data_IF_481396113033
#
_entry.id   IF_481396113033
#
_cell.length_a   1.000
_cell.length_b   1.000
_cell.length_c   1.000
_cell.angle_alpha   90.00
_cell.angle_beta   90.00
_cell.angle_gamma   90.00
#
_symmetry.space_group_name_H-M   'P 1'
#
loop_
_entity.id
_entity.type
_entity.pdbx_description
1 polymer ?
#
# COMPACT_ATOMS: atom_id res chain seq x y z
N UNK A 1 17.78 -4.93 -20.28
CA UNK A 1 17.07 -5.08 -18.99
C UNK A 1 17.31 -4.21 -18.60
N UNK A 2 16.43 -2.85 -18.32
CA UNK A 2 16.37 -1.14 -17.97
C UNK A 2 16.51 -1.77 -16.60
N UNK A 3 17.18 -1.16 -15.45
CA UNK A 3 17.23 -0.98 -13.97
C UNK A 3 15.67 -0.17 -13.44
N UNK A 4 14.71 -0.77 -13.02
CA UNK A 4 13.48 -0.10 -12.91
C UNK A 4 13.35 0.88 -11.84
N UNK A 5 14.17 2.22 -12.17
CA UNK A 5 14.68 3.42 -10.98
C UNK A 5 13.38 3.89 -10.55
N UNK A 6 12.24 2.52 -10.14
CA UNK A 6 11.18 3.64 -9.59
C UNK A 6 10.73 2.94 -8.23
N UNK A 7 9.84 3.94 -7.58
CA UNK A 7 9.18 3.58 -6.00
C UNK A 7 8.43 2.63 -6.62
N UNK A 8 8.32 1.53 -5.73
CA UNK A 8 7.42 0.53 -5.41
C UNK A 8 6.61 0.59 -3.67
N UNK A 9 5.17 -0.02 -4.19
CA UNK A 9 4.64 -0.24 -3.21
C UNK A 9 3.80 -1.14 -2.54
N UNK A 10 3.75 -2.07 -1.60
CA UNK A 10 3.18 -3.44 -1.60
C UNK A 10 2.16 -3.02 -0.36
N UNK A 11 0.81 -2.89 -0.68
CA UNK A 11 0.04 -2.78 0.81
C UNK A 11 -0.55 -4.05 0.94
N UNK A 12 -0.78 -3.96 2.08
CA UNK A 12 -1.29 -5.76 3.23
C UNK A 12 -2.42 -5.30 3.85
N UNK A 13 -3.51 -5.58 3.71
CA UNK A 13 -4.72 -5.60 4.68
C UNK A 13 -4.66 -7.28 4.91
N UNK A 14 -4.56 -7.87 5.63
CA UNK A 14 -4.56 -9.34 6.19
C UNK A 14 -5.60 -9.94 6.70
N UNK A 15 -6.55 -8.98 7.68
CA UNK A 15 -7.74 -9.49 8.42
C UNK A 15 -8.86 -9.34 7.48
N UNK A 16 -9.94 -10.58 7.62
CA UNK A 16 -11.40 -10.88 7.20
C UNK A 16 -12.47 -10.16 8.16
N UNK A 17 -13.38 -10.40 7.84
CA UNK A 17 -14.76 -10.02 8.77
C UNK A 17 -14.78 -8.23 8.53
N UNK A 18 -16.45 -8.45 9.04
CA UNK A 18 -16.84 -7.00 8.74
C UNK A 18 -16.54 -6.08 9.91
N UNK A 19 -16.46 -6.71 11.04
CA UNK A 19 -15.60 -6.03 12.23
C UNK A 19 -14.10 -5.48 12.02
N UNK A 20 -13.52 -5.75 10.72
CA UNK A 20 -12.24 -5.40 10.49
C UNK A 20 -12.19 -4.42 9.13
N UNK A 21 -13.08 -3.66 8.94
CA UNK A 21 -13.65 -3.25 8.02
C UNK A 21 -12.43 -2.11 7.63
N UNK A 22 -12.43 -1.32 8.81
CA UNK A 22 -10.73 -0.44 9.21
C UNK A 22 -9.82 -1.23 8.35
N UNK A 23 -9.37 -2.45 8.61
CA UNK A 23 -8.00 -2.86 7.82
C UNK A 23 -8.01 -2.70 6.06
N UNK A 24 -9.18 -2.68 5.62
CA UNK A 24 -9.12 -2.67 4.04
C UNK A 24 -9.30 -0.99 4.21
N UNK A 25 -9.79 -0.39 5.03
CA UNK A 25 -9.87 0.97 4.68
C UNK A 25 -9.01 1.60 4.53
N UNK A 26 -7.97 1.49 5.58
CA UNK A 26 -7.03 1.93 5.67
C UNK A 26 -5.57 1.57 4.58
N UNK A 27 -5.73 0.31 3.99
CA UNK A 27 -5.16 -0.37 3.14
C UNK A 27 -5.52 1.02 1.66
N UNK A 28 -7.01 0.82 1.40
CA UNK A 28 -7.28 1.49 0.69
C UNK A 28 -6.95 2.80 0.18
N UNK A 29 -7.02 3.45 1.99
CA UNK A 29 -6.34 5.23 2.07
C UNK A 29 -4.68 5.19 1.70
N UNK A 30 -4.01 4.13 2.00
CA UNK A 30 -2.56 4.23 1.46
C UNK A 30 -2.60 3.86 -0.18
N UNK A 31 -3.29 3.21 -0.41
CA UNK A 31 -3.21 2.95 -1.94
C UNK A 31 -3.62 4.43 -2.95
N UNK A 32 -4.54 5.00 -2.51
CA UNK A 32 -5.17 6.08 -2.94
C UNK A 32 -3.78 7.42 -2.83
N UNK A 33 -3.51 7.25 -1.44
CA UNK A 33 -2.08 8.55 -1.12
C UNK A 33 -1.30 7.58 -2.26
N UNK A 34 -0.21 7.03 -2.31
CA UNK A 34 0.43 6.36 -3.56
C UNK A 34 0.44 6.84 -4.87
N UNK A 35 -1.05 6.71 -5.13
CA UNK A 35 -1.32 6.45 -6.73
C UNK A 35 -1.34 8.56 -6.94
N UNK A 36 -1.89 9.18 -6.18
CA UNK A 36 -1.93 10.81 -6.18
C UNK A 36 -0.65 11.30 -5.57
N UNK A 37 0.55 10.47 -5.13
CA UNK A 37 1.57 11.00 -5.14
C UNK A 37 2.32 10.49 -6.41
N UNK A 38 2.19 9.61 -7.29
CA UNK A 38 2.41 9.78 -8.25
C UNK A 38 3.24 8.28 -9.15
N UNK A 39 2.84 7.49 -7.48
CA UNK A 39 3.21 5.91 -8.17
C UNK A 39 2.49 5.38 -8.86
N UNK A 40 2.31 4.86 -10.03
CA UNK A 40 1.59 4.07 -11.39
C UNK A 40 1.06 2.81 -10.27
N UNK A 41 -0.27 2.13 -11.42
CA UNK A 41 -1.05 0.85 -10.30
C UNK A 41 0.08 -0.08 -10.87
N UNK A 42 0.84 -0.48 -11.87
CA UNK A 42 1.77 -0.88 -12.35
C UNK A 42 3.13 -1.81 -11.61
N UNK A 43 3.01 -0.45 -9.79
CA UNK A 43 3.98 -0.42 -9.31
C UNK A 43 3.72 -0.51 -8.09
N UNK A 44 2.37 -0.86 -7.79
CA UNK A 44 1.28 -0.59 -6.44
C UNK A 44 0.98 -2.40 -6.33
N UNK A 45 1.52 -3.52 -5.41
CA UNK A 45 1.15 -4.71 -4.91
C UNK A 45 -0.35 -4.91 -4.37
N UNK A 46 -1.26 -4.45 -4.54
CA UNK A 46 -2.24 -4.42 -3.50
C UNK A 46 -2.85 -6.02 -2.82
N UNK A 47 -3.12 -5.87 -1.84
CA UNK A 47 -3.57 -7.30 -0.65
C UNK A 47 -4.37 -7.09 0.05
N UNK A 48 -5.65 -7.95 -0.47
CA UNK A 48 -7.01 -7.33 0.35
C UNK A 48 -7.67 -8.44 0.87
N UNK A 49 -7.23 -9.24 2.35
CA UNK A 49 -8.25 -10.11 2.50
C UNK A 49 -9.66 -10.05 3.10
N UNK A 50 -9.89 -8.46 3.48
CA UNK A 50 -11.34 -8.57 3.64
C UNK A 50 -12.27 -8.62 2.06
N UNK A 51 -13.66 -8.55 2.33
CA UNK A 51 -14.35 -8.20 1.05
C UNK A 51 -15.31 -7.17 1.45
N UNK A 52 -15.44 -5.93 2.60
CA UNK A 52 -16.48 -5.56 3.15
C UNK A 52 -17.12 -4.88 2.17
N UNK A 53 -16.46 -4.03 0.83
CA UNK A 53 -17.53 -3.87 -0.33
C UNK A 53 -18.18 -4.58 -0.61
N UNK A 54 -18.47 -6.22 -0.83
CA UNK A 54 -19.26 -6.90 -0.90
C UNK A 54 -20.01 -7.59 0.20
N UNK A 55 -19.86 -6.97 1.36
CA UNK A 55 -20.31 -8.15 2.85
C UNK A 55 -21.65 -7.49 2.47
N UNK A 56 -22.79 -8.23 3.26
CA UNK A 56 -24.08 -8.20 3.19
C UNK A 56 -24.59 -6.67 4.00
N UNK A 57 -23.49 -7.17 4.87
CA UNK A 57 -23.80 -5.86 6.13
C UNK A 57 -23.98 -4.29 5.88
N UNK A 58 -22.86 -4.46 4.27
CA UNK A 58 -22.63 -2.86 4.28
C UNK A 58 -23.82 -2.37 3.80
N UNK A 59 -24.24 -1.04 4.35
CA UNK A 59 -25.38 -0.14 3.54
C UNK A 59 -25.30 -0.05 2.52
N UNK A 60 -24.00 0.40 1.95
CA UNK A 60 -23.03 0.97 0.35
C UNK A 60 -22.88 -0.21 -0.15
N UNK A 61 -23.08 -0.93 -0.78
CA UNK A 61 -23.09 -2.29 -1.26
C UNK A 61 -21.79 -1.95 -2.57
N UNK A 62 -20.70 -2.37 -2.33
CA UNK A 62 -19.63 -2.01 -3.71
C UNK A 62 -19.05 -0.86 -3.21
N UNK A 63 -18.63 -0.06 -1.85
CA UNK A 63 -18.40 0.87 -1.71
C UNK A 63 -17.40 0.83 -0.22
N UNK A 64 -16.39 1.46 -0.13
CA UNK A 64 -15.77 1.84 1.16
C UNK A 64 -15.35 3.07 1.03
N UNK A 65 -15.33 3.67 2.65
CA UNK A 65 -14.83 4.88 3.38
C UNK A 65 -14.01 5.11 4.27
N UNK A 66 -13.18 5.77 4.51
CA UNK A 66 -12.54 5.77 5.64
C UNK A 66 -12.69 6.99 6.57
N UNK A 67 -13.50 7.62 6.68
CA UNK A 67 -14.61 8.37 7.58
C UNK A 67 -16.00 8.54 7.17
N UNK A 68 -16.54 8.91 8.60
CA UNK A 68 -18.53 9.26 8.81
C UNK A 68 -18.87 10.25 8.05
N UNK A 69 -17.67 10.91 7.25
CA UNK A 69 -18.20 12.20 6.31
C UNK A 69 -18.72 12.07 5.24
N UNK A 70 -18.21 10.34 4.60
CA UNK A 70 -18.16 9.70 3.27
C UNK A 70 -17.46 10.81 2.22
N UNK A 71 -16.59 11.30 2.86
CA UNK A 71 -15.86 12.38 1.65
C UNK A 71 -15.21 11.74 0.71
N UNK A 72 -14.19 11.15 1.18
CA UNK A 72 -13.67 10.15 -0.15
C UNK A 72 -14.06 8.68 -0.11
N UNK A 73 -14.50 8.03 -1.93
CA UNK A 73 -15.26 6.67 -1.60
C UNK A 73 -13.34 6.10 -2.44
N UNK A 74 -13.24 4.98 -1.51
CA UNK A 74 -11.77 4.24 -1.66
C UNK A 74 -11.87 2.95 -2.49
N UNK A 75 -13.15 2.19 -3.13
CA UNK A 75 -13.12 0.89 -4.31
C UNK A 75 -14.18 1.34 -5.06
N UNK A 76 -13.74 2.39 -5.77
CA UNK A 76 -14.15 2.69 -7.45
C UNK A 76 -13.56 1.86 -8.48
N UNK A 77 -14.52 1.54 -9.26
CA UNK A 77 -14.73 0.53 -10.65
C UNK A 77 -12.50 0.35 -11.40
N UNK A 78 -11.97 1.42 -11.11
CA UNK A 78 -10.78 1.38 -11.80
C UNK A 78 -9.94 0.67 -10.51
N UNK A 79 -10.02 0.21 -9.58
CA UNK A 79 -8.75 -0.54 -8.35
C UNK A 79 -8.02 -1.39 -9.11
N UNK A 80 -7.31 -1.45 -8.78
CA UNK A 80 -6.55 -2.70 -9.23
C UNK A 80 -6.11 -3.79 -7.62
N UNK A 81 -6.94 -4.84 -7.33
CA UNK A 81 -6.14 -5.30 -6.47
C UNK A 81 -5.87 -6.59 -6.78
N UNK A 82 -4.34 -6.84 -6.40
CA UNK A 82 -3.92 -7.89 -6.47
C UNK A 82 -4.37 -9.08 -6.30
N UNK A 83 -4.20 -9.15 -5.02
CA UNK A 83 -4.68 -10.54 -4.19
C UNK A 83 -5.76 -10.10 -3.16
N UNK A 84 -6.73 -11.02 -3.42
CA UNK A 84 -7.83 -10.81 -2.62
C UNK A 84 -8.15 -12.15 -1.80
N UNK A 85 -8.91 -11.42 -0.95
CA UNK A 85 -9.70 -13.14 0.10
C UNK A 85 -8.93 -14.32 0.04
N UNK A 86 -9.02 -15.37 0.04
CA UNK A 86 -8.15 -16.67 -0.17
C UNK A 86 -6.71 -16.38 -0.24
N UNK A 87 -6.94 -15.84 -1.64
CA UNK A 87 -4.74 -15.40 -1.93
C UNK A 87 -4.06 -14.72 -1.01
N UNK A 88 -4.94 -14.46 -0.23
CA UNK A 88 -3.63 -13.41 0.95
C UNK A 88 -3.77 -14.19 2.20
N UNK A 89 -2.09 -14.95 1.91
CA UNK A 89 -1.63 -15.69 2.82
C UNK A 89 -0.24 -14.95 3.07
N UNK A 90 0.76 -15.41 4.24
CA UNK A 90 1.62 -15.12 4.83
C UNK A 90 2.53 -15.74 3.33
N UNK A 91 2.65 -16.59 2.99
CA UNK A 91 3.49 -17.21 2.22
C UNK A 91 3.52 -16.29 0.57
N UNK A 92 2.32 -16.10 0.44
CA UNK A 92 1.96 -14.94 -1.03
C UNK A 92 2.64 -13.81 -0.30
N UNK A 93 2.47 -13.16 0.27
CA UNK A 93 2.81 -11.84 0.73
C UNK A 93 4.59 -11.64 0.90
N UNK A 94 5.27 -13.71 1.45
CA UNK A 94 6.72 -13.35 1.54
C UNK A 94 7.15 -13.93 -0.13
N UNK A 95 5.95 -14.23 -1.04
CA UNK A 95 6.41 -14.47 -2.43
C UNK A 95 6.39 -13.23 -2.96
N UNK A 96 5.43 -12.73 -2.73
CA UNK A 96 5.21 -11.12 -3.91
C UNK A 96 7.26 -10.51 -3.19
N UNK A 97 7.19 -10.21 -1.62
CA UNK A 97 8.57 -9.65 -1.32
C UNK A 97 9.79 -10.23 -2.01
N UNK A 98 9.91 -11.83 -2.42
CA UNK A 98 10.98 -12.63 -2.65
C UNK A 98 11.06 -12.97 -3.90
N UNK A 99 9.74 -12.51 -4.71
CA UNK A 99 9.67 -13.26 -6.40
C UNK A 99 9.73 -14.68 -6.28
N UNK A 100 9.10 -14.93 -5.60
CA UNK A 100 9.26 -16.41 -5.36
C UNK A 100 7.45 -17.28 -5.92
N UNK A 101 6.88 -16.61 -6.01
CA UNK A 101 5.58 -16.86 -6.33
C UNK A 101 5.52 -17.52 -7.40
N UNK A 102 4.80 -18.23 -7.90
CA UNK A 102 4.76 -19.43 -8.87
C UNK A 102 5.08 -18.84 -10.42
N UNK A 103 5.79 -19.36 -11.68
CA UNK A 103 6.18 -18.66 -12.62
C UNK A 103 4.81 -18.30 -13.65
N UNK A 104 3.76 -18.68 -13.16
CA UNK A 104 2.32 -18.59 -13.87
C UNK A 104 1.82 -17.00 -13.40
N UNK A 105 2.27 -16.60 -12.26
CA UNK A 105 1.57 -15.24 -11.51
C UNK A 105 1.82 -14.62 -12.52
N UNK A 106 1.22 -13.90 -12.64
CA UNK A 106 0.79 -12.07 -14.06
C UNK A 106 2.14 -11.05 -13.49
N UNK A 107 2.82 -10.60 -14.27
CA UNK A 107 3.80 -9.82 -13.85
C UNK A 107 3.19 -8.55 -12.97
N UNK A 108 1.72 -8.16 -13.18
CA UNK A 108 1.03 -7.23 -12.94
C UNK A 108 0.97 -7.25 -11.54
N UNK A 109 1.11 -8.82 -10.48
CA UNK A 109 0.93 -9.04 -9.57
C UNK A 109 2.29 -9.33 -8.48
N UNK A 110 3.50 -9.17 -9.53
CA UNK A 110 5.12 -9.37 -8.75
C UNK A 110 5.88 -7.61 -8.49
N UNK A 111 6.93 -8.41 -7.53
CA UNK A 111 7.53 -6.76 -7.07
C UNK A 111 8.62 -7.34 -7.94
N UNK A 112 8.68 -6.21 -9.01
CA UNK A 112 10.01 -6.27 -10.26
C UNK A 112 9.85 -5.29 -9.89
N UNK A 113 10.72 -4.64 -8.68
CA UNK A 113 12.14 -3.60 -8.19
C UNK A 113 13.12 -3.95 -8.05
N UNK A 114 14.43 -3.30 -8.62
CA UNK A 114 15.78 -3.42 -8.37
C UNK A 114 16.50 -2.50 -7.12
N UNK A 115 17.71 -2.49 -7.44
CA UNK A 115 18.89 -1.72 -6.79
C UNK A 115 18.59 -0.30 -6.41
N UNK A 116 18.22 -0.21 -7.39
CA UNK A 116 18.10 1.37 -7.63
C UNK A 116 16.07 1.67 -7.44
N UNK A 117 15.54 0.94 -7.00
CA UNK A 117 14.46 1.08 -6.74
C UNK A 117 13.75 1.56 -5.06
N UNK A 118 13.26 2.28 -4.65
CA UNK A 118 12.65 2.23 -2.99
C UNK A 118 11.64 1.79 -3.37
N UNK A 119 11.11 1.25 -2.42
CA UNK A 119 10.17 0.03 -1.74
C UNK A 119 9.68 0.55 -0.66
N UNK A 120 8.34 1.30 -0.70
CA UNK A 120 7.48 0.78 0.88
C UNK A 120 6.44 -0.76 0.70
N UNK A 121 6.74 -1.02 2.04
CA UNK A 121 5.84 -2.12 2.65
C UNK A 121 4.91 -1.20 3.63
N UNK A 122 3.32 -1.69 3.44
CA UNK A 122 2.90 -1.57 4.49
C UNK A 122 1.74 -2.13 4.84
N UNK A 123 1.15 -2.43 6.41
CA UNK A 123 1.15 -3.93 6.52
C UNK A 123 -0.16 -3.56 7.41
N UNK A 124 -1.61 -3.59 7.59
CA UNK A 124 -2.59 -3.57 8.31
C UNK A 124 -3.21 -4.58 8.73
N UNK A 125 -3.65 -4.96 10.10
CA UNK A 125 -4.20 -5.89 10.25
C UNK A 125 -4.00 -6.13 11.97
N UNK A 126 -4.36 -7.68 12.17
CA UNK A 126 -4.40 -8.38 13.88
C UNK A 126 -2.45 -8.80 14.35
N UNK A 127 -2.42 -8.31 15.16
CA UNK A 127 -1.00 -8.66 15.67
C UNK A 127 -0.78 -9.19 16.99
N UNK A 128 0.55 -9.19 17.26
CA UNK A 128 1.18 -9.92 18.86
C UNK A 128 2.35 -9.59 19.38
N UNK A 129 2.50 -10.14 19.68
CA UNK A 129 4.44 -10.09 20.19
C UNK A 129 4.61 -11.26 19.30
N UNK A 130 5.59 -10.29 18.19
CA UNK A 130 6.23 -11.50 17.29
C UNK A 130 5.64 -12.03 16.15
N UNK A 131 4.36 -11.61 15.79
CA UNK A 131 3.88 -11.94 14.83
C UNK A 131 2.44 -10.88 14.33
N UNK A 132 1.85 -11.78 13.06
CA UNK A 132 1.17 -10.74 12.33
C UNK A 132 0.40 -11.76 11.55
N UNK A 133 -0.97 -11.51 11.92
CA UNK A 133 -2.41 -12.62 11.64
C UNK A 133 -2.63 -12.29 9.84
N UNK A 134 -2.79 -13.25 9.68
CA UNK A 134 -3.45 -13.64 8.35
C UNK A 134 -4.70 -14.15 8.10
N UNK A 135 -5.74 -13.97 7.81
CA UNK A 135 -7.20 -14.12 7.59
C UNK A 135 -7.99 -14.60 9.46
N UNK A 136 -7.25 -14.54 10.41
CA UNK A 136 -7.22 -15.06 11.79
C UNK A 136 -6.99 -16.32 11.71
N UNK A 137 -6.11 -17.34 10.84
CA UNK A 137 -6.18 -18.49 11.04
C UNK A 137 -4.73 -18.88 10.84
N UNK A 138 -3.50 -17.77 10.33
CA UNK A 138 -2.08 -18.22 9.96
C UNK A 138 -1.69 -16.64 10.77
N UNK A 139 -0.19 -17.22 10.54
CA UNK A 139 0.73 -15.60 11.23
C UNK A 139 1.48 -16.08 10.76
N UNK A 140 2.42 -14.71 9.92
CA UNK A 140 3.53 -14.26 9.84
C UNK A 140 4.20 -13.82 10.91
N UNK A 141 5.46 -14.74 11.67
CA UNK A 141 6.41 -13.93 12.17
C UNK A 141 7.23 -12.66 12.00
N UNK A 142 7.72 -12.63 13.25
CA UNK A 142 9.10 -11.57 13.02
C UNK A 142 10.36 -11.70 12.22
N UNK A 143 10.84 -12.96 12.43
CA UNK A 143 11.86 -13.93 11.60
C UNK A 143 11.67 -14.21 10.19
N UNK A 144 10.42 -14.35 9.84
CA UNK A 144 10.42 -14.36 8.89
C UNK A 144 9.87 -13.53 7.86
N UNK A 145 9.52 -12.51 8.48
CA UNK A 145 9.16 -10.89 7.81
C UNK A 145 11.42 -10.71 7.66
N UNK A 146 11.56 -10.54 8.36
CA UNK A 146 12.80 -10.42 9.01
C UNK A 146 13.77 -11.20 7.76
N UNK A 147 13.63 -12.21 7.51
CA UNK A 147 14.21 -13.14 6.74
C UNK A 147 14.02 -12.70 5.39
N UNK A 148 12.61 -12.27 5.06
CA UNK A 148 12.10 -12.29 4.08
C UNK A 148 12.81 -10.73 3.21
N UNK A 149 12.81 -9.49 4.43
CA UNK A 149 13.82 -8.44 4.03
C UNK A 149 15.23 -8.72 3.78
N UNK A 150 15.90 -9.52 4.48
CA UNK A 150 17.14 -10.09 4.41
C UNK A 150 17.75 -10.57 2.45
N UNK A 151 16.56 -11.57 2.63
CA UNK A 151 16.66 -12.02 1.37
C UNK A 151 16.47 -11.22 0.10
N UNK A 152 15.59 -10.12 0.20
CA UNK A 152 15.31 -8.99 -0.46
C UNK A 152 16.70 -8.33 -0.93
N UNK A 153 17.44 -7.79 0.05
CA UNK A 153 18.94 -7.08 -0.10
C UNK A 153 19.59 -7.93 -0.42
N UNK A 154 20.06 -9.11 0.19
CA UNK A 154 21.08 -9.96 -0.36
C UNK A 154 20.72 -9.92 -2.52
N UNK A 155 19.51 -10.12 -2.53
CA UNK A 155 19.13 -9.97 -4.20
C UNK A 155 19.24 -8.68 -4.54
N UNK A 156 19.58 -7.84 -4.40
CA UNK A 156 19.84 -6.57 -4.02
C UNK A 156 18.03 -6.02 -4.84
N UNK A 157 17.15 -6.13 -4.23
CA UNK A 157 16.31 -6.00 -4.81
C UNK A 157 15.04 -4.62 -4.52
N UNK A 158 15.95 -3.86 -4.18
CA UNK A 158 16.02 -2.57 -3.34
C UNK A 158 16.86 -1.51 -3.05
N UNK A 159 16.85 -0.44 -3.06
CA UNK A 159 18.14 0.85 -2.58
C UNK A 159 17.58 0.91 -1.29
N UNK A 160 16.31 1.16 -1.31
CA UNK A 160 15.55 1.56 0.38
C UNK A 160 14.73 1.09 0.28
N UNK A 161 14.13 0.58 1.80
CA UNK A 161 12.88 0.05 2.26
C UNK A 161 12.15 0.53 3.41
N UNK A 162 11.11 1.06 3.35
CA UNK A 162 10.15 1.76 4.52
C UNK A 162 9.33 1.05 4.81
N UNK A 163 8.88 0.74 5.88
CA UNK A 163 8.08 0.07 6.48
C UNK A 163 6.94 0.25 7.42
N UNK A 164 6.15 0.40 6.98
CA UNK A 164 4.94 1.05 7.84
C UNK A 164 4.14 0.31 8.58
N UNK A 165 3.77 -0.12 9.90
CA UNK A 165 3.31 -1.57 10.37
C UNK A 165 2.17 -1.11 11.42
N UNK A 166 1.11 -0.88 11.21
CA UNK A 166 -0.48 -0.91 11.75
C UNK A 166 -0.88 -1.85 12.06
N UNK A 167 -0.45 -2.60 13.48
CA UNK A 167 -0.58 -3.14 14.46
C UNK A 167 -1.04 -3.39 15.63
N UNK A 168 -1.63 -3.48 16.58
CA UNK A 168 -0.83 -4.29 17.92
C UNK A 168 0.33 -4.83 18.23
N UNK A 169 1.31 -4.27 19.04
CA UNK A 169 2.62 -4.64 19.51
C UNK A 169 3.45 -4.21 17.60
N UNK A 170 2.92 -4.29 17.15
CA UNK A 170 4.03 -3.70 15.51
C UNK A 170 5.14 -3.42 15.77
N UNK A 171 5.90 -3.08 16.92
CA UNK A 171 7.59 -2.92 17.17
C UNK A 171 8.30 -4.04 17.03
N UNK A 172 7.32 -5.33 17.71
CA UNK A 172 7.92 -6.53 17.90
C UNK A 172 8.60 -7.11 16.39
N UNK A 173 7.82 -6.90 15.66
CA UNK A 173 7.86 -7.20 14.01
C UNK A 173 9.04 -6.80 12.99
N UNK A 174 9.78 -5.44 13.70
CA UNK A 174 10.98 -5.12 13.07
C UNK A 174 12.30 -5.19 14.30
N UNK A 175 12.11 -5.91 15.34
CA UNK A 175 12.82 -6.09 15.82
C UNK A 175 14.45 -7.28 15.62
N UNK A 176 14.24 -8.27 14.83
CA UNK A 176 14.87 -9.45 14.50
C UNK A 176 15.51 -8.29 12.42
N UNK A 177 15.32 -7.25 12.06
CA UNK A 177 15.52 -6.96 10.32
C UNK A 177 17.08 -5.77 10.59
N UNK A 178 17.87 -6.76 11.53
CA UNK A 178 19.44 -6.52 11.70
C UNK A 178 19.87 -6.88 10.51
N UNK A 179 20.51 -5.98 9.58
CA UNK A 179 21.62 -6.12 8.34
C UNK A 179 21.32 -5.84 7.40
N UNK A 180 19.52 -5.12 7.11
CA UNK A 180 18.97 -4.76 5.91
C UNK A 180 19.12 -2.97 6.14
N UNK A 181 19.47 -2.49 5.09
CA UNK A 181 18.83 -1.52 4.29
C UNK A 181 17.26 -0.82 4.12
N UNK A 182 16.52 -1.18 5.61
CA UNK A 182 15.30 -0.79 5.97
C UNK A 182 15.29 -0.04 7.15
N UNK A 183 13.83 1.21 6.93
CA UNK A 183 13.38 1.73 8.38
C UNK A 183 11.87 1.09 8.50
N UNK A 184 11.66 0.89 9.56
CA UNK A 184 10.03 0.99 10.43
C UNK A 184 9.79 1.83 11.09
N UNK A 185 8.61 1.92 10.85
CA UNK A 185 7.19 3.19 11.69
C UNK A 185 6.66 2.09 12.16
N UNK A 186 6.31 1.82 13.58
CA UNK A 186 5.70 0.97 14.16
C UNK A 186 4.39 1.55 14.87
N UNK A 187 3.13 0.95 14.86
CA UNK A 187 2.15 1.62 15.83
C UNK A 187 1.66 1.73 17.31
N UNK A 188 2.72 0.56 17.81
CA UNK A 188 2.43 0.32 19.32
C UNK A 188 3.68 -0.20 19.31
N UNK A 189 4.30 -0.01 20.90
CA UNK A 189 5.07 -1.19 21.78
C UNK A 189 4.87 -2.66 21.84
N UNK A 190 5.84 -3.36 21.97
CA UNK A 190 5.23 -4.32 23.34
C UNK A 190 4.68 -4.39 23.98
N UNK A 191 4.00 -4.64 24.16
CA UNK A 191 2.71 -4.85 25.23
C UNK A 191 1.63 -3.63 24.91
N UNK A 192 1.63 -2.84 23.72
CA UNK A 192 0.63 -2.36 23.48
C UNK A 192 -0.22 -1.95 22.60
N UNK A 193 -1.58 -2.10 22.60
CA UNK A 193 -2.67 -1.90 21.51
C UNK A 193 -2.23 -1.24 20.82
N UNK A 194 -2.78 -1.56 19.61
CA UNK A 194 -2.81 -0.12 18.38
C UNK A 194 -4.38 0.02 18.65
N UNK A 195 -4.79 1.41 17.69
CA UNK A 195 -6.52 2.01 18.19
C UNK A 195 -6.96 2.22 16.62
N UNK A 196 -8.10 1.44 16.61
CA UNK A 196 -8.92 1.78 15.68
C UNK A 196 -9.10 3.63 15.69
N UNK A 197 -9.67 4.02 14.48
CA UNK A 197 -10.52 5.64 14.44
C UNK A 197 -11.71 5.77 14.00
N UNK A 198 -12.43 6.23 14.12
CA UNK A 198 -13.61 6.94 13.92
C UNK A 198 -14.71 5.26 14.01
N UNK A 199 -15.76 5.58 14.09
CA UNK A 199 -16.85 4.87 14.05
C UNK A 199 -17.66 5.10 13.29
N UNK A 200 -18.33 4.77 12.34
CA UNK A 200 -19.16 5.50 10.82
C UNK A 200 -20.72 4.56 11.81
N UNK A 201 -21.31 5.71 12.13
CA UNK A 201 -22.63 5.09 12.83
C UNK A 201 -23.78 4.46 11.51
N UNK A 202 -23.55 4.30 10.20
CA UNK A 202 -23.97 3.40 9.25
C UNK A 202 -23.62 2.40 8.82
N UNK A 203 -22.25 2.17 8.91
CA UNK A 203 -21.13 1.05 8.30
C UNK A 203 -21.67 0.17 10.32
N UNK A 204 -21.70 0.93 11.37
CA UNK A 204 -21.71 0.34 12.54
C UNK A 204 -20.59 -0.19 13.04
N UNK A 205 -19.29 -0.11 12.41
CA UNK A 205 -18.20 -0.52 12.59
C UNK A 205 -16.98 0.53 12.95
N UNK A 206 -15.57 0.38 13.03
CA UNK A 206 -14.49 1.72 13.04
C UNK A 206 -14.41 1.69 11.53
N UNK A 207 -13.93 2.85 11.15
CA UNK A 207 -13.39 2.95 9.20
C UNK A 207 -12.23 3.09 9.15
N UNK A 208 -11.73 3.46 10.06
CA UNK A 208 -9.98 3.73 10.05
C UNK A 208 -9.49 2.88 10.80
N UNK A 209 -7.57 3.16 11.19
CA UNK A 209 -6.80 3.29 12.81
C UNK A 209 -6.12 4.07 12.61
N UNK A 210 -5.54 4.81 14.02
CA UNK A 210 -5.43 5.62 14.16
C UNK A 210 -3.69 6.13 13.45
N UNK A 211 -3.00 5.02 13.93
CA UNK A 211 -1.79 5.31 12.90
C UNK A 211 -2.13 5.58 11.53
N UNK A 212 -2.57 4.89 10.83
CA UNK A 212 -2.95 5.29 9.35
C UNK A 212 -3.42 6.31 9.01
N UNK A 213 -4.59 6.44 9.35
CA UNK A 213 -5.25 8.04 10.00
C UNK A 213 -4.20 8.92 9.98
N UNK A 214 -3.46 9.17 10.58
CA UNK A 214 -2.05 10.01 10.40
C UNK A 214 -1.22 10.05 9.57
N UNK A 215 -0.55 8.47 8.84
CA UNK A 215 0.13 8.77 7.74
C UNK A 215 -0.84 9.03 6.61
N UNK A 216 -1.85 8.65 6.31
CA UNK A 216 -2.47 8.71 5.06
C UNK A 216 -2.89 10.35 5.13
N UNK A 217 -2.94 10.92 6.11
CA UNK A 217 -3.32 12.59 6.06
C UNK A 217 -2.13 13.41 5.95
N UNK A 218 -0.79 13.02 6.41
CA UNK A 218 0.46 13.33 5.90
C UNK A 218 0.54 12.97 4.74
N UNK A 219 0.92 12.42 3.75
CA UNK A 219 0.63 11.55 3.00
C UNK A 219 0.09 12.89 1.71
N UNK A 220 -1.83 13.48 2.14
CA UNK A 220 -2.36 14.06 0.96
C UNK A 220 -1.73 15.53 0.81
N UNK A 221 -1.31 16.04 2.55
CA UNK A 221 -0.95 17.30 2.83
C UNK A 221 0.28 17.55 1.67
N UNK A 222 0.96 16.37 1.66
CA UNK A 222 2.49 16.30 0.39
C UNK A 222 1.75 17.03 -0.78
N UNK A 223 0.48 16.31 -1.30
CA UNK A 223 0.10 17.04 -2.48
C UNK A 223 -0.01 18.65 -2.70
N UNK A 224 -0.14 18.99 -4.19
CA UNK A 224 -0.22 19.80 -4.60
C UNK A 224 -1.36 20.28 -4.40
N UNK A 225 -2.52 21.25 -4.48
CA UNK A 225 -4.09 21.30 -4.11
C UNK A 225 -4.50 21.02 -5.57
N UNK A 226 -5.90 20.82 -5.47
CA UNK A 226 -6.55 20.38 -7.08
C UNK A 226 -6.20 21.57 -7.80
N UNK A 227 -5.49 21.54 -8.94
CA UNK A 227 -5.65 22.62 -10.02
C UNK A 227 -6.93 23.44 -10.51
N UNK A 228 -6.76 24.81 -9.94
CA UNK A 228 -7.36 25.57 -10.61
C UNK A 228 -7.74 25.55 -11.83
N UNK A 229 -8.46 26.10 -12.35
CA UNK A 229 -8.39 26.28 -14.21
C UNK A 229 -7.44 27.34 -14.39
N UNK A 230 -6.81 26.87 -15.59
CA UNK A 230 -5.65 26.93 -16.37
C UNK A 230 -5.69 28.59 -16.62
N UNK A 231 -6.83 29.43 -16.30
CA UNK A 231 -6.83 30.92 -16.69
C UNK A 231 -6.31 31.86 -15.24
N UNK A 232 -5.68 30.83 -14.55
CA UNK A 232 -5.17 32.02 -12.94
C UNK A 232 -3.71 31.73 -13.17
N UNK A 233 -3.33 31.33 -14.60
CA UNK A 233 -1.99 30.80 -14.13
C UNK A 233 -1.07 32.27 -14.39
N UNK A 234 -0.89 33.16 -14.04
CA UNK A 234 -0.67 34.67 -14.44
C UNK A 234 0.73 35.05 -13.42
N UNK A 235 -0.05 34.44 -12.14
CA UNK A 235 0.97 34.99 -11.15
C UNK A 235 1.33 34.16 -9.68
N UNK A 236 0.90 32.88 -10.07
CA UNK A 236 1.56 32.02 -8.78
C UNK A 236 2.61 31.16 -9.17
N UNK A 237 3.43 31.69 -8.57
CA UNK A 237 4.79 30.64 -9.02
C UNK A 237 5.09 29.34 -7.68
N UNK A 238 5.52 28.16 -8.06
CA UNK A 238 5.50 26.70 -7.40
C UNK A 238 5.05 27.00 -5.97
N UNK A 239 3.72 27.11 -5.47
CA UNK A 239 3.62 26.85 -3.86
C UNK A 239 3.40 25.48 -3.89
N UNK A 240 4.68 24.61 -3.71
CA UNK A 240 4.34 23.26 -2.49
C UNK A 240 3.40 24.13 -1.11
N UNK A 241 2.95 23.68 -0.27
CA UNK A 241 2.29 23.86 0.50
C UNK A 241 3.27 24.09 2.18
N UNK A 242 4.63 24.49 1.82
CA UNK A 242 5.09 24.82 3.10
C UNK A 242 5.10 23.84 4.02
N UNK A 243 4.73 22.25 3.73
CA UNK A 243 4.73 21.23 4.95
C UNK A 243 5.93 20.57 4.48
N UNK A 244 7.49 20.24 5.51
CA UNK A 244 8.16 19.54 5.44
C UNK A 244 7.76 17.84 5.32
N UNK A 245 8.05 17.93 3.90
CA UNK A 245 7.73 16.00 3.41
C UNK A 245 8.49 15.52 3.69
N UNK A 246 9.52 15.62 4.97
CA UNK A 246 10.49 14.35 5.03
C UNK A 246 9.70 13.25 5.92
N UNK A 247 10.58 12.26 6.02
CA UNK A 247 10.66 11.10 7.09
C UNK A 247 10.61 11.21 8.98
N UNK A 248 11.16 12.35 9.03
CA UNK A 248 11.59 13.35 10.28
C UNK A 248 10.03 13.47 10.29
N UNK A 249 9.46 14.49 9.00
CA UNK A 249 8.56 15.60 9.66
C UNK A 249 7.17 14.05 10.15
N UNK A 250 6.96 13.33 9.00
CA UNK A 250 6.03 12.09 9.36
C UNK A 250 6.51 11.35 10.89
N UNK A 251 7.65 11.23 11.20
CA UNK A 251 7.58 10.62 12.37
C UNK A 251 7.72 11.58 13.48
N UNK A 252 7.48 13.06 13.11
CA UNK A 252 6.91 13.97 14.43
C UNK A 252 5.73 13.97 14.76
N UNK A 253 4.59 13.58 13.35
CA UNK A 253 3.37 13.63 13.54
C UNK A 253 3.24 12.92 14.35
N UNK A 254 3.08 11.60 13.70
CA UNK A 254 3.06 10.37 14.68
C UNK A 254 3.29 10.44 16.12
N UNK A 255 4.28 10.73 16.56
CA UNK A 255 4.68 10.62 17.89
C UNK A 255 3.86 11.76 18.75
N UNK A 256 3.78 13.47 18.29
CA UNK A 256 2.47 14.44 18.42
C UNK A 256 1.26 13.92 18.66
N UNK A 257 0.82 12.94 17.94
CA UNK A 257 -0.47 12.34 17.49
C UNK A 257 -0.42 10.89 19.18
N UNK A 258 0.82 10.50 19.84
CA UNK A 258 0.90 9.31 20.65
C UNK A 258 0.28 8.44 19.72
N UNK A 259 1.07 8.00 18.40
CA UNK A 259 0.49 6.91 17.69
C UNK A 259 2.19 5.98 17.49
N UNK A 260 3.34 7.01 17.64
CA UNK A 260 3.86 6.31 16.88
C UNK A 260 5.16 5.39 18.36
N UNK A 261 5.01 4.08 18.04
CA UNK A 261 5.91 3.21 19.43
C UNK A 261 7.40 3.88 18.82
N UNK A 262 8.07 3.22 18.16
CA UNK A 262 9.50 2.66 17.59
C UNK A 262 9.59 3.12 16.10
N UNK A 263 10.81 3.19 16.72
CA UNK A 263 11.26 3.43 14.79
C UNK A 263 12.58 2.66 14.65
N UNK A 264 12.57 1.63 13.80
CA UNK A 264 14.08 0.44 14.04
C UNK A 264 14.54 1.29 12.39
N UNK A 265 15.55 1.29 12.39
CA UNK A 265 16.89 1.90 11.40
C UNK A 265 17.53 0.41 11.22
N UNK A 266 17.91 0.72 10.12
CA UNK A 266 19.00 -0.80 9.24
C UNK A 266 20.38 -0.39 9.60
N UNK A 267 21.56 -0.81 10.03
CA UNK A 267 22.44 -0.84 10.54
C UNK A 267 23.22 -0.26 9.43
N UNK A 268 23.22 -0.36 8.39
CA UNK A 268 23.73 0.50 6.90
C UNK A 268 24.06 1.61 6.66
N UNK A 269 23.46 2.43 7.99
CA UNK A 269 24.23 3.79 7.94
C UNK A 269 22.22 4.83 6.73
N UNK A 270 21.76 3.87 6.91
CA UNK A 270 20.25 4.74 6.46
C UNK A 270 19.74 5.17 7.40
N UNK A 271 19.54 6.01 8.18
CA UNK A 271 18.62 6.78 8.89
C UNK A 271 17.32 7.09 8.83
N UNK A 272 17.00 7.32 7.10
CA UNK A 272 15.99 7.85 6.76
C UNK A 272 15.68 9.24 6.66
N UNK A 273 16.24 9.70 7.87
CA UNK A 273 16.54 10.84 8.56
C UNK A 273 15.67 12.17 7.66
N UNK A 274 16.97 12.37 6.17
CA UNK A 274 16.84 13.08 5.21
C UNK A 274 15.71 12.72 4.02
N UNK A 275 15.02 11.93 3.65
CA UNK A 275 14.33 11.41 3.01
C UNK A 275 13.58 12.03 2.76
N UNK A 276 13.39 12.93 2.01
CA UNK A 276 11.92 13.55 1.35
C UNK A 276 10.77 12.52 1.09
N UNK A 277 9.50 12.33 1.43
CA UNK A 277 9.04 10.64 1.44
C UNK A 277 8.18 11.01 -0.34
N UNK A 278 7.86 12.70 -0.65
CA UNK A 278 7.75 13.10 -2.09
C UNK A 278 8.62 11.95 -2.82
N UNK A 279 10.02 12.29 -2.97
CA UNK A 279 11.12 11.66 -3.80
C UNK A 279 11.50 10.25 -3.14
N UNK A 280 11.10 9.88 -2.27
CA UNK A 280 10.63 8.53 -1.95
C UNK A 280 9.91 7.79 -2.98
N UNK A 281 8.59 8.58 -3.05
CA UNK A 281 7.97 7.49 -4.01
C UNK A 281 7.75 7.95 -4.91
N UNK A 282 8.07 9.15 -5.62
CA UNK A 282 8.45 9.81 -6.84
C UNK A 282 9.74 8.71 -7.75
N UNK A 283 9.52 8.09 -8.82
CA UNK A 283 10.95 7.79 -9.23
C UNK A 283 11.66 8.99 -9.14
N UNK A 284 12.92 9.04 -9.21
CA UNK A 284 14.24 10.12 -9.43
C UNK A 284 13.64 10.38 -10.75
N UNK A 285 14.06 12.01 -11.05
CA UNK A 285 13.55 12.18 -12.20
C UNK A 285 14.73 11.53 -13.00
N UNK A 286 15.21 10.59 -14.21
CA UNK A 286 16.15 10.36 -15.19
C UNK A 286 16.73 11.20 -15.15
N UNK A 287 17.94 10.87 -15.04
CA UNK A 287 19.22 11.27 -15.12
C UNK A 287 19.43 11.24 -16.95
N UNK A 288 19.43 12.63 -17.44
CA UNK A 288 19.55 12.65 -18.92
C UNK A 288 20.79 11.74 -19.48
N UNK A 289 20.40 10.92 -19.30
CA UNK A 289 21.45 9.78 -20.61
C UNK A 289 22.26 10.85 -21.30
N UNK A 290 23.61 11.02 -21.45
CA UNK A 290 23.84 11.97 -22.14
C UNK A 290 23.97 11.23 -23.60
N UNK A 291 23.31 11.96 -24.30
CA UNK A 291 23.01 11.61 -25.90
C UNK A 291 24.60 11.25 -26.13
N UNK A 292 24.48 10.15 -26.85
CA UNK A 292 25.49 9.51 -27.66
C UNK A 292 25.98 10.37 -28.87
N UNK A 293 27.44 11.03 -29.04
CA UNK A 293 28.08 11.86 -29.56
C UNK A 293 27.19 11.40 -31.25
N UNK A 294 25.94 12.38 -31.75
CA UNK A 294 26.07 12.21 -33.52
C UNK A 294 27.00 11.57 -34.38
N UNK A 295 26.70 10.05 -34.75
CA UNK A 295 27.80 10.14 -35.29
C UNK A 295 27.25 10.41 -36.96
N UNK A 296 28.39 10.61 -37.81
CA UNK A 296 28.03 11.43 -38.99
C UNK A 296 27.29 11.05 -40.11
N UNK A 297 26.68 11.49 -40.92
CA UNK A 297 26.40 11.09 -41.94
C UNK A 297 26.44 10.16 -42.83
N UNK A 298 25.71 9.44 -43.53
CA UNK A 298 26.00 8.47 -45.15
C UNK A 298 24.92 8.23 -45.00
N UNK A 299 24.41 7.66 -46.52
CA UNK A 299 23.15 8.06 -47.37
C UNK A 299 22.42 6.82 -47.65
N UNK A 300 21.21 7.44 -48.04
CA UNK A 300 20.08 6.50 -48.27
C UNK A 300 20.37 5.27 -49.37
N UNK A 301 19.31 4.67 -49.22
CA UNK A 301 19.29 3.44 -51.09
C UNK A 301 18.21 2.27 -50.47
N UNK A 302 17.02 2.36 -50.62
CA UNK A 302 16.34 1.22 -51.43
C UNK A 302 15.55 0.90 -49.90
N UNK A 303 14.15 0.76 -50.04
CA UNK A 303 12.39 0.72 -51.08
C UNK A 303 12.23 -0.74 -50.80
N UNK A 304 10.69 0.24 -50.69
CA UNK A 304 9.42 -0.99 -50.78
C UNK A 304 8.75 -2.04 -50.39
N UNK A 305 7.87 -2.00 -49.60
CA UNK A 305 6.60 -2.01 -49.62
C UNK A 305 6.14 -3.14 -48.60
N UNK A 306 5.10 -2.65 -47.57
CA UNK A 306 3.76 -3.74 -47.55
C UNK A 306 2.98 -2.90 -46.77
N UNK A 307 1.47 -2.01 -47.60
CA UNK A 307 0.41 -1.58 -47.12
C UNK A 307 -0.22 -2.77 -46.56
N UNK A 308 -1.05 -2.63 -45.30
CA UNK A 308 -1.91 -3.58 -44.95
C UNK A 308 -2.42 -3.32 -43.43
N UNK A 309 -3.41 -2.13 -43.67
CA UNK A 309 -4.22 -1.80 -42.31
C UNK A 309 -5.07 -2.34 -41.94
N UNK A 310 -5.70 -2.96 -40.49
CA UNK A 310 -7.22 -3.17 -39.96
C UNK A 310 -7.09 -2.08 -38.85
N UNK A 311 -8.01 -1.26 -38.70
CA UNK A 311 -8.54 -0.60 -37.96
C UNK A 311 -9.68 -1.54 -37.05
N UNK A 312 -10.51 -1.63 -36.20
CA UNK A 312 -11.70 -2.03 -35.35
C UNK A 312 -11.14 -2.57 -34.16
N UNK A 313 -11.64 -1.91 -33.00
CA UNK A 313 -12.56 -1.67 -32.58
C UNK A 313 -12.40 -1.16 -31.26
N UNK A 314 -13.30 -0.24 -30.39
CA UNK A 314 -13.62 -0.18 -28.99
C UNK A 314 -14.43 -0.86 -28.58
N UNK A 315 -14.49 -1.71 -27.81
CA UNK A 315 -15.06 -2.31 -26.84
C UNK A 315 -15.52 -1.42 -25.45
N UNK A 316 -16.68 -1.18 -25.53
CA UNK A 316 -17.71 0.12 -24.55
C UNK A 316 -17.90 -0.64 -22.88
N UNK A 317 -17.08 -0.14 -21.70
CA UNK A 317 -17.62 -0.47 -20.82
C UNK A 317 -19.01 -0.76 -20.51
N UNK A 318 -19.20 -1.99 -19.69
CA UNK A 318 -20.64 -2.70 -19.60
C UNK A 318 -20.34 -2.72 -17.79
N UNK A 319 -21.43 -2.13 -17.29
CA UNK A 319 -21.65 -1.44 -15.65
C UNK A 319 -22.02 -3.03 -15.08
N UNK A 320 -21.03 -3.30 -13.88
CA UNK A 320 -21.55 -4.33 -13.02
C UNK A 320 -23.42 -4.53 -12.66
N UNK A 321 -24.03 -5.33 -12.90
CA UNK A 321 -25.34 -5.48 -12.71
C UNK A 321 -25.05 -6.97 -11.49
N UNK A 322 -25.54 -6.25 -10.05
CA UNK A 322 -25.98 -7.37 -9.14
C UNK A 322 -26.48 -8.45 -9.48
N UNK A 323 -26.43 -9.87 -9.29
CA UNK A 323 -26.62 -11.04 -9.34
C UNK A 323 -26.62 -11.81 -7.93
N UNK A 324 -27.71 -12.05 -8.19
CA UNK A 324 -28.33 -13.81 -7.16
C UNK A 324 -28.36 -13.62 -5.93
N UNK A 325 -29.22 -13.28 -5.49
CA UNK A 325 -30.02 -13.91 -3.82
C UNK A 325 -29.84 -15.19 -3.83
N UNK A 326 -28.72 -16.05 -2.55
CA UNK A 326 -28.96 -17.14 -2.00
C UNK A 326 -29.49 -17.15 -0.51
N UNK A 327 -30.14 -18.17 0.03
CA UNK A 327 -31.27 -17.93 1.26
C UNK A 327 -30.49 -17.88 2.66
N UNK A 328 -31.16 -16.52 3.09
CA UNK A 328 -30.64 -16.51 4.61
C UNK A 328 -30.81 -17.10 5.48
N UNK A 329 -30.80 -18.46 5.50
CA UNK A 329 -30.96 -19.85 6.67
C UNK A 329 -30.06 -20.64 7.08
N UNK A 330 -28.84 -20.20 7.01
CA UNK A 330 -27.40 -21.86 7.29
C UNK A 330 -26.49 -20.98 8.66
N UNK A 331 -26.58 -20.07 8.56
CA UNK A 331 -25.73 -18.75 9.73
C UNK A 331 -26.12 -19.03 10.67
N UNK A 332 -27.19 -19.08 11.59
CA UNK A 332 -27.80 -19.01 12.69
C UNK A 332 -27.12 -19.92 13.99
N UNK A 333 -26.17 -20.64 13.77
CA UNK A 333 -25.73 -21.42 14.34
C UNK A 333 -24.11 -21.62 14.99
N UNK A 334 -23.16 -20.82 14.84
CA UNK A 334 -21.88 -20.05 15.34
C UNK A 334 -21.52 -19.35 15.95
N UNK A 335 -22.80 -18.58 16.44
CA UNK A 335 -22.54 -17.09 17.02
C UNK A 335 -22.73 -17.15 18.53
N UNK A 336 -22.90 -18.13 19.09
CA UNK A 336 -23.21 -17.78 20.66
C UNK A 336 -21.89 -18.09 21.83
N UNK A 337 -20.98 -18.33 21.07
CA UNK A 337 -19.41 -18.61 22.44
C UNK A 337 -18.72 -17.73 22.45
N UNK A 338 -18.79 -16.16 21.42
CA UNK A 338 -17.22 -15.22 21.81
C UNK A 338 -17.92 -13.93 22.92
N UNK A 339 -19.29 -14.12 23.11
CA UNK A 339 -19.92 -12.86 24.27
C UNK A 339 -19.57 -12.71 25.57
N UNK A 340 -19.25 -13.77 26.40
CA UNK A 340 -18.83 -13.35 27.48
C UNK A 340 -17.47 -14.02 28.01
N UNK A 341 -16.45 -13.13 28.99
CA UNK A 341 -15.56 -13.77 29.24
C UNK A 341 -14.59 -12.40 29.61
N UNK A 342 -15.04 -10.88 30.39
CA UNK A 342 -15.03 -11.05 32.22
C UNK A 342 -13.69 -10.52 32.03
N UNK A 343 -13.79 -9.10 32.77
CA UNK A 343 -12.50 -8.78 33.54
C UNK A 343 -12.65 -9.36 35.03
N UNK A 344 -11.47 -9.87 35.74
CA UNK A 344 -10.84 -9.51 36.53
C UNK A 344 -9.31 -9.23 36.72
#
# INVERSE_FOLDING_TARGET
>A
MTDDDGSWVVILSSSQFWHNYRHEASALSVYHAARALGVPDARIVLMIAGGAACDPRNPRAGHIWNSASHAHELYPCDIAVDFRGEDVTASTFIGVLTDSLPATTPAARRLHSSRSSNVLVYMTGHGGDGFFKFRDAHELTASELAHAITQMHAQKRYGKLLLLIDTCQAATMAEELGGAEAVSLAASERGESSFAKEVDPAVGVAVSDRFTFHVHRFLLALMPPPRLHEQERGAAGRVSNGIDGSLAALEGVLRRSRVLSTVTRGEHGWDGSAVQLLDFLRAPPRARASAPPLAGEQPAAWARGAEGGVAEGAAARRGCRSGGSRSLASWRRAEESAFWGEAH
#
